data_IF_403009548048
#
_entry.id   IF_403009548048
#
_cell.length_a   1.000
_cell.length_b   1.000
_cell.length_c   1.000
_cell.angle_alpha   90.00
_cell.angle_beta   90.00
_cell.angle_gamma   90.00
#
_symmetry.space_group_name_H-M   'P 1'
#
loop_
_entity.id
_entity.type
_entity.pdbx_description
1 polymer ?
#
# COMPACT_ATOMS: atom_id res chain seq x y z
N UNK A 1 -26.82 -9.58 -15.47
CA UNK A 1 -26.09 -11.49 -15.13
C UNK A 1 -26.31 -11.92 -13.91
N UNK A 2 -26.28 -13.00 -14.04
CA UNK A 2 -26.46 -13.87 -12.71
C UNK A 2 -24.96 -13.67 -11.94
N UNK A 3 -25.38 -13.94 -10.63
CA UNK A 3 -23.87 -13.21 -10.31
C UNK A 3 -22.85 -14.78 -9.64
N UNK A 4 -23.06 -16.15 -10.60
CA UNK A 4 -22.70 -16.68 -10.74
C UNK A 4 -21.76 -16.92 -11.82
N UNK A 5 -22.25 -16.15 -13.05
CA UNK A 5 -21.23 -16.11 -13.55
C UNK A 5 -20.05 -15.18 -13.40
N UNK A 6 -19.92 -13.91 -12.43
CA UNK A 6 -18.90 -13.28 -12.22
C UNK A 6 -17.80 -13.65 -11.57
N UNK A 7 -18.01 -14.97 -11.45
CA UNK A 7 -16.81 -15.80 -10.57
C UNK A 7 -15.77 -17.00 -11.15
N UNK A 8 -16.73 -17.10 -12.20
CA UNK A 8 -16.19 -18.28 -13.10
C UNK A 8 -16.44 -18.62 -14.04
N UNK A 9 -16.86 -17.48 -14.90
CA UNK A 9 -17.38 -17.92 -16.19
C UNK A 9 -16.53 -16.79 -17.46
N UNK A 10 -16.28 -17.21 -18.52
CA UNK A 10 -15.54 -16.45 -19.17
C UNK A 10 -15.22 -15.37 -19.49
N UNK A 11 -16.89 -14.99 -19.33
CA UNK A 11 -17.29 -13.56 -20.09
C UNK A 11 -17.10 -12.29 -19.09
N UNK A 12 -16.24 -12.84 -18.12
CA UNK A 12 -15.20 -11.78 -17.01
C UNK A 12 -14.26 -11.65 -17.58
N UNK A 13 -13.39 -10.32 -17.47
CA UNK A 13 -12.06 -10.64 -17.78
C UNK A 13 -11.08 -10.62 -17.10
N UNK A 14 -11.54 -10.63 -15.68
CA UNK A 14 -10.75 -11.11 -14.36
C UNK A 14 -11.24 -11.60 -13.90
N UNK A 15 -10.66 -12.77 -12.68
CA UNK A 15 -11.35 -13.22 -11.83
C UNK A 15 -10.66 -13.66 -10.28
N UNK A 16 -11.53 -13.34 -9.24
CA UNK A 16 -10.21 -12.75 -7.92
C UNK A 16 -9.85 -14.26 -7.39
N UNK A 17 -11.04 -15.38 -7.38
CA UNK A 17 -10.47 -16.17 -7.01
C UNK A 17 -9.67 -16.95 -7.84
N UNK A 18 -9.53 -17.61 -9.11
CA UNK A 18 -8.72 -17.91 -10.42
C UNK A 18 -6.58 -16.90 -9.95
N UNK A 19 -6.93 -15.55 -9.48
CA UNK A 19 -5.63 -14.90 -9.34
C UNK A 19 -5.08 -14.86 -7.98
N UNK A 20 -5.98 -15.84 -7.17
CA UNK A 20 -5.98 -15.26 -5.39
C UNK A 20 -4.85 -16.64 -4.80
N UNK A 21 -4.48 -17.84 -5.58
CA UNK A 21 -3.15 -18.69 -5.72
C UNK A 21 -2.44 -17.55 -5.82
N UNK A 22 -1.53 -16.74 -7.17
CA UNK A 22 -0.72 -15.97 -6.97
C UNK A 22 -0.64 -15.06 -6.42
N UNK A 23 -1.36 -14.05 -6.14
CA UNK A 23 -1.55 -13.03 -5.32
C UNK A 23 -1.20 -13.79 -3.87
N UNK A 24 -1.74 -14.75 -3.39
CA UNK A 24 -0.77 -15.18 -1.79
C UNK A 24 0.74 -15.21 -1.67
N UNK A 25 1.09 -16.06 -3.59
CA UNK A 25 2.29 -16.37 -3.81
C UNK A 25 3.23 -14.90 -3.65
N UNK A 26 2.88 -13.87 -4.17
CA UNK A 26 3.18 -12.93 -4.31
C UNK A 26 3.54 -12.02 -2.74
N UNK A 27 2.54 -12.00 -2.06
CA UNK A 27 2.15 -11.03 -0.62
C UNK A 27 3.87 -11.73 -0.14
N UNK A 28 3.58 -13.55 0.12
CA UNK A 28 4.37 -14.56 0.79
C UNK A 28 5.65 -14.20 0.31
N UNK A 29 6.47 -13.79 -0.65
CA UNK A 29 8.23 -13.86 -1.65
C UNK A 29 8.29 -12.28 -0.97
N UNK A 30 7.07 -11.13 -0.98
CA UNK A 30 7.31 -9.18 -0.38
C UNK A 30 7.92 -9.95 1.23
N UNK A 31 6.52 -10.68 2.05
CA UNK A 31 6.80 -10.71 3.10
C UNK A 31 7.97 -11.76 3.75
N UNK A 32 8.36 -12.04 3.23
CA UNK A 32 10.24 -13.26 2.82
C UNK A 32 11.09 -12.33 3.02
N UNK A 33 10.81 -11.53 1.95
CA UNK A 33 12.02 -10.27 1.58
C UNK A 33 12.25 -9.18 2.66
N UNK A 34 11.45 -8.62 3.04
CA UNK A 34 11.02 -7.91 4.48
C UNK A 34 11.96 -8.62 5.80
N UNK A 35 11.89 -9.74 5.63
CA UNK A 35 12.05 -10.60 7.50
C UNK A 35 13.81 -10.23 6.62
N UNK A 36 14.27 -10.68 5.45
CA UNK A 36 15.31 -10.84 5.00
C UNK A 36 16.45 -9.68 5.30
N UNK A 37 15.71 -8.55 4.76
CA UNK A 37 16.09 -7.09 5.00
C UNK A 37 15.90 -6.27 6.59
N UNK A 38 15.14 -6.65 7.37
CA UNK A 38 14.75 -6.88 8.52
C UNK A 38 16.35 -7.50 9.17
N UNK A 39 16.51 -8.11 9.20
CA UNK A 39 17.76 -9.47 9.87
C UNK A 39 19.05 -8.59 8.96
N UNK A 40 18.94 -7.95 7.94
CA UNK A 40 20.51 -7.19 7.32
C UNK A 40 20.45 -6.04 8.28
N UNK A 41 19.11 -4.80 8.04
CA UNK A 41 19.12 -4.20 9.00
C UNK A 41 19.94 -4.12 10.53
N UNK A 42 19.17 -5.27 11.74
CA UNK A 42 19.48 -5.77 13.05
C UNK A 42 21.40 -6.53 12.34
N UNK A 43 21.73 -6.89 11.95
CA UNK A 43 22.92 -6.96 11.42
C UNK A 43 24.09 -6.11 11.20
N UNK A 44 23.85 -5.07 10.87
CA UNK A 44 24.53 -3.71 10.43
C UNK A 44 25.09 -2.98 11.43
N UNK A 45 24.57 -2.89 12.48
CA UNK A 45 24.91 -2.22 13.69
C UNK A 45 24.08 -1.39 13.98
N UNK A 46 23.61 -0.47 13.22
CA UNK A 46 22.82 0.66 12.68
C UNK A 46 21.75 1.12 13.79
N UNK A 47 21.90 1.34 15.06
CA UNK A 47 20.52 1.38 16.27
C UNK A 47 19.85 2.84 15.47
N UNK A 48 19.80 4.00 14.57
CA UNK A 48 19.71 4.76 13.89
C UNK A 48 18.61 4.44 12.74
N UNK A 49 18.40 3.63 12.28
CA UNK A 49 17.43 2.89 11.78
C UNK A 49 15.96 1.93 12.72
N UNK A 50 16.00 1.89 13.75
CA UNK A 50 15.25 1.36 14.25
C UNK A 50 13.66 1.95 14.16
N UNK A 51 13.42 2.59 13.32
CA UNK A 51 12.69 3.45 13.19
C UNK A 51 11.89 2.78 12.31
N UNK A 52 12.60 2.89 11.14
CA UNK A 52 12.27 1.89 10.20
C UNK A 52 12.06 0.50 9.85
N UNK A 53 12.85 0.06 10.99
CA UNK A 53 12.48 -1.56 10.97
C UNK A 53 10.92 -1.81 11.93
N UNK A 54 10.14 -0.58 12.24
CA UNK A 54 8.82 -0.51 12.63
C UNK A 54 8.02 -0.75 11.29
N UNK A 55 8.06 -0.17 10.24
CA UNK A 55 7.25 0.42 9.16
C UNK A 55 7.78 -1.04 8.52
N UNK A 56 8.95 -1.36 8.53
CA UNK A 56 8.94 -2.92 7.30
C UNK A 56 8.44 -3.67 8.45
N UNK A 57 8.25 -4.15 9.48
CA UNK A 57 7.60 -4.89 10.32
C UNK A 57 6.01 -4.95 10.18
N UNK A 58 5.48 -3.90 10.06
CA UNK A 58 4.20 -3.89 9.60
C UNK A 58 3.99 -3.92 8.26
N UNK A 59 4.65 -3.68 7.66
CA UNK A 59 4.50 -4.07 6.25
C UNK A 59 4.43 -6.14 5.91
N UNK A 60 5.46 -6.72 6.84
CA UNK A 60 6.20 -8.13 7.04
C UNK A 60 4.82 -8.41 7.38
N UNK A 61 3.48 -8.34 8.61
CA UNK A 61 2.85 -8.33 9.22
C UNK A 61 1.19 -8.19 8.12
N UNK A 62 1.31 -7.23 7.74
CA UNK A 62 0.44 -6.99 6.20
C UNK A 62 0.57 -8.02 5.11
N UNK A 63 1.46 -8.34 4.45
CA UNK A 63 1.94 -8.77 3.67
C UNK A 63 1.18 -10.87 3.69
N UNK A 64 2.03 -10.75 5.28
CA UNK A 64 1.66 -12.36 5.75
C UNK A 64 0.31 -12.99 6.11
N UNK A 65 -0.97 -11.08 6.56
CA UNK A 65 -1.92 -11.29 6.73
C UNK A 65 -2.91 -11.67 5.15
N UNK A 66 -2.47 -10.96 4.46
CA UNK A 66 -2.62 -10.95 3.04
C UNK A 66 -2.54 -12.14 2.44
N UNK A 67 -1.27 -12.80 2.03
CA UNK A 67 -1.08 -13.87 1.87
C UNK A 67 -1.90 -14.96 2.33
N UNK A 68 -2.45 -15.11 3.83
CA UNK A 68 -3.24 -15.51 4.44
C UNK A 68 -4.75 -15.81 3.56
N UNK A 69 -4.97 -14.47 3.74
CA UNK A 69 -6.62 -14.50 3.04
C UNK A 69 -6.57 -14.10 1.18
N UNK A 70 -5.28 -14.59 0.54
CA UNK A 70 -5.57 -15.27 -0.41
C UNK A 70 -5.53 -16.96 -0.86
N UNK A 71 -4.79 -16.89 0.29
CA UNK A 71 -4.79 -18.70 0.13
C UNK A 71 -6.40 -19.31 0.97
N UNK A 72 -7.11 -18.23 2.10
CA UNK A 72 -8.18 -18.97 2.11
C UNK A 72 -9.21 -18.43 0.54
N UNK A 73 -8.74 -17.44 -0.18
CA UNK A 73 -9.72 -17.29 -1.47
C UNK A 73 -9.67 -18.30 -2.23
N UNK A 74 -8.66 -19.48 -2.13
CA UNK A 74 -8.39 -20.13 -2.88
C UNK A 74 -9.22 -21.55 -3.10
N UNK A 75 -9.61 -21.92 -1.16
CA UNK A 75 -10.42 -22.66 -0.82
C UNK A 75 -11.76 -22.66 -1.21
N UNK A 76 -12.06 -21.32 -1.66
CA UNK A 76 -13.67 -21.42 -1.40
C UNK A 76 -14.20 -21.72 -3.02
N UNK A 77 -15.42 -22.51 -2.91
CA UNK A 77 -15.90 -23.64 -3.74
C UNK A 77 -17.29 -22.19 -4.04
N UNK A 78 -17.01 -21.77 -4.98
CA UNK A 78 -17.72 -20.70 -5.85
C UNK A 78 -18.69 -20.98 -6.88
N UNK A 79 -19.59 -22.29 -6.87
CA UNK A 79 -20.37 -23.19 -7.12
C UNK A 79 -21.88 -22.68 -6.41
N UNK A 80 -21.61 -22.66 -5.36
CA UNK A 80 -22.86 -22.01 -4.66
C UNK A 80 -23.35 -20.76 -4.91
N UNK A 81 -24.74 -20.42 -4.82
CA UNK A 81 -25.31 -19.28 -5.04
C UNK A 81 -24.75 -18.42 -3.48
N UNK A 82 -24.54 -16.93 -3.92
CA UNK A 82 -24.02 -15.78 -3.25
C UNK A 82 -22.91 -16.36 -2.59
N UNK A 83 -22.07 -17.38 -2.59
CA UNK A 83 -20.47 -17.43 -2.22
C UNK A 83 -19.59 -16.16 -3.67
N UNK A 84 -20.18 -16.15 -4.73
CA UNK A 84 -19.38 -15.02 -5.76
C UNK A 84 -19.28 -13.70 -4.66
N UNK A 85 -20.17 -13.27 -4.36
CA UNK A 85 -20.55 -11.80 -4.27
C UNK A 85 -19.56 -11.86 -2.78
N UNK A 86 -19.49 -12.72 -1.97
CA UNK A 86 -18.10 -13.03 -0.85
C UNK A 86 -16.88 -12.91 -1.47
N UNK A 87 -16.78 -13.92 -2.07
CA UNK A 87 -15.09 -14.14 -2.40
C UNK A 87 -14.62 -12.89 -2.89
N UNK A 88 -15.66 -11.96 -3.79
CA UNK A 88 -15.22 -11.01 -4.21
C UNK A 88 -15.00 -9.63 -2.85
N UNK A 89 -16.14 -9.50 -1.75
CA UNK A 89 -15.64 -8.83 -1.25
C UNK A 89 -14.46 -8.90 0.29
N UNK A 90 -14.39 -10.21 0.31
CA UNK A 90 -12.85 -10.57 0.87
C UNK A 90 -11.74 -10.77 0.11
N UNK A 91 -11.53 -10.50 -1.21
CA UNK A 91 -10.53 -10.72 -2.44
C UNK A 91 -10.46 -9.20 -2.49
N UNK A 92 -11.38 -8.48 -2.45
CA UNK A 92 -11.32 -6.76 -2.56
C UNK A 92 -10.72 -6.55 -1.17
N UNK A 93 -11.46 -6.62 -0.36
CA UNK A 93 -10.37 -6.49 1.37
C UNK A 93 -8.82 -6.81 1.17
N UNK A 94 -8.84 -8.12 0.96
CA UNK A 94 -7.21 -8.60 0.39
C UNK A 94 -6.33 -7.78 -0.16
N UNK A 95 -6.78 -7.51 -1.72
CA UNK A 95 -6.16 -6.77 -2.33
C UNK A 95 -5.61 -5.09 -1.80
N UNK A 96 -7.07 -4.40 -0.74
CA UNK A 96 -6.23 -3.64 -0.14
C UNK A 96 -5.26 -3.73 0.87
N UNK A 97 -4.94 -4.81 1.48
CA UNK A 97 -3.91 -4.85 2.33
C UNK A 97 -2.48 -5.19 1.69
N UNK A 98 -2.56 -5.64 0.47
CA UNK A 98 -2.20 -6.44 -0.24
C UNK A 98 -1.01 -4.69 -0.96
N UNK A 99 -1.94 -3.61 -1.21
CA UNK A 99 -1.62 -2.45 -1.83
C UNK A 99 -0.95 -1.84 -0.55
N UNK A 100 -1.37 -1.60 0.70
CA UNK A 100 -1.30 -1.06 1.70
C UNK A 100 0.32 -1.56 2.37
N UNK A 101 0.81 -2.97 2.50
CA UNK A 101 1.79 -3.62 2.29
C UNK A 101 2.75 -3.41 1.51
N UNK A 102 2.59 -2.98 0.37
CA UNK A 102 3.44 -2.64 -1.01
C UNK A 102 4.08 -1.25 -0.98
N UNK A 103 2.94 -0.51 -0.67
CA UNK A 103 3.01 1.01 -0.07
C UNK A 103 3.57 1.04 1.02
N UNK A 104 3.70 0.37 2.05
CA UNK A 104 4.77 0.37 3.22
C UNK A 104 6.43 -0.19 3.24
N UNK A 105 6.38 -1.27 1.89
CA UNK A 105 7.18 -1.94 1.54
C UNK A 105 8.36 -0.80 0.92
N UNK A 106 7.69 -0.09 0.25
CA UNK A 106 8.47 1.04 -1.15
C UNK A 106 8.67 2.23 -0.38
N UNK A 107 7.69 3.09 0.96
CA UNK A 107 7.92 4.16 1.75
C UNK A 107 9.09 3.12 2.34
N UNK A 108 9.13 2.34 3.21
CA UNK A 108 10.40 1.88 3.93
C UNK A 108 11.60 2.28 3.35
N UNK A 109 11.68 1.57 2.24
CA UNK A 109 12.83 1.22 1.32
C UNK A 109 13.21 2.72 0.80
N UNK A 110 12.59 3.78 0.93
CA UNK A 110 12.64 5.22 0.43
C UNK A 110 12.97 6.00 1.68
N UNK A 111 12.80 5.74 2.68
CA UNK A 111 13.25 6.34 4.00
C UNK A 111 14.48 5.85 4.71
N UNK A 112 14.84 4.23 4.00
CA UNK A 112 16.58 3.82 4.26
C UNK A 112 17.42 4.24 3.57
N UNK A 113 17.03 5.00 2.09
CA UNK A 113 17.78 4.99 1.06
C UNK A 113 18.03 7.03 1.55
N UNK A 114 17.10 7.43 1.82
CA UNK A 114 17.07 9.00 2.74
C UNK A 114 18.30 8.50 3.73
N UNK A 115 18.08 7.97 4.69
CA UNK A 115 18.84 7.89 5.72
C UNK A 115 20.54 7.01 6.08
N UNK A 116 20.66 6.80 4.13
CA UNK A 116 21.87 6.34 4.33
C UNK A 116 22.57 7.57 3.64
N UNK A 117 22.18 8.73 2.52
CA UNK A 117 22.63 9.94 2.06
C UNK A 117 22.60 10.49 3.14
N UNK A 118 22.09 10.50 4.66
CA UNK A 118 23.05 11.47 5.62
C UNK A 118 23.61 10.92 6.39
N UNK A 119 23.85 9.25 6.44
CA UNK A 119 24.93 8.78 6.79
C UNK A 119 26.10 9.00 6.45
N UNK A 120 26.11 9.29 4.86
CA UNK A 120 27.36 9.86 3.91
C UNK A 120 27.56 11.15 4.38
N UNK A 121 26.65 12.22 4.96
CA UNK A 121 27.14 13.36 4.92
C UNK A 121 28.05 13.33 6.21
N UNK A 122 27.43 12.47 7.13
CA UNK A 122 28.18 12.64 8.51
C UNK A 122 29.18 11.85 8.97
N UNK A 123 30.03 11.68 7.34
CA UNK A 123 31.52 10.57 7.56
C UNK A 123 32.41 11.44 6.67
N UNK A 124 33.54 12.32 7.51
CA UNK A 124 34.03 13.30 7.45
C UNK A 124 35.72 12.57 6.44
N UNK A 125 35.37 11.03 6.49
CA UNK A 125 36.61 10.63 5.39
C UNK A 125 36.37 9.96 4.12
N UNK A 126 34.85 10.70 3.54
CA UNK A 126 34.40 11.04 2.31
C UNK A 126 34.91 11.98 1.15
N UNK A 127 36.39 12.35 1.36
CA UNK A 127 36.46 13.81 1.23
C UNK A 127 37.36 13.99 -0.19
N UNK A 128 36.74 12.68 -1.56
CA UNK A 128 37.57 12.30 -2.65
C UNK A 128 36.98 12.60 -4.10
N UNK A 129 35.29 13.39 -3.68
CA UNK A 129 34.43 13.35 -4.72
C UNK A 129 34.02 15.20 -4.92
N UNK A 130 34.28 15.85 -5.86
CA UNK A 130 33.78 16.62 -6.33
C UNK A 130 32.71 17.16 -5.63
N UNK A 131 32.66 18.17 -4.90
CA UNK A 131 31.16 18.94 -3.85
C UNK A 131 29.95 19.17 -5.12
N UNK A 132 30.38 19.17 -6.00
CA UNK A 132 29.09 19.03 -6.92
C UNK A 132 28.79 18.02 -7.78
N UNK A 133 29.40 16.93 -7.78
CA UNK A 133 28.84 15.59 -7.88
C UNK A 133 27.98 14.64 -7.52
N UNK A 134 28.86 14.84 -5.93
CA UNK A 134 28.36 14.42 -4.88
C UNK A 134 26.87 15.23 -4.68
N UNK A 135 26.40 16.53 -4.75
CA UNK A 135 24.85 17.17 -5.07
C UNK A 135 24.30 16.52 -6.13
N UNK A 136 24.82 16.55 -6.84
CA UNK A 136 23.91 15.84 -8.11
C UNK A 136 23.33 14.12 -7.83
N UNK A 137 24.49 13.61 -7.48
CA UNK A 137 23.91 11.72 -7.38
C UNK A 137 22.91 11.96 -5.67
N UNK A 138 23.21 13.05 -4.90
CA UNK A 138 22.09 12.94 -3.50
C UNK A 138 20.69 13.73 -4.05
N UNK A 139 20.41 14.25 -5.37
CA UNK A 139 19.75 14.56 -5.69
C UNK A 139 18.91 13.48 -6.31
N UNK A 140 19.18 13.01 -7.27
CA UNK A 140 19.15 12.00 -7.94
C UNK A 140 18.58 11.00 -7.21
N UNK A 141 18.80 10.10 -6.47
CA UNK A 141 18.90 9.32 -5.16
C UNK A 141 17.09 9.66 -4.82
N UNK A 142 17.60 11.15 -4.45
CA UNK A 142 15.98 11.72 -3.76
C UNK A 142 14.87 11.30 -4.95
N UNK A 143 15.21 11.70 -5.72
CA UNK A 143 14.44 11.85 -6.69
C UNK A 143 13.53 10.43 -7.39
N UNK A 144 14.69 9.26 -7.63
CA UNK A 144 14.33 7.75 -7.70
C UNK A 144 13.79 7.70 -6.42
N UNK A 145 13.39 7.74 -5.15
CA UNK A 145 12.87 7.20 -4.06
C UNK A 145 11.37 7.74 -3.78
N UNK A 146 11.60 8.81 -4.69
CA UNK A 146 10.04 10.01 -4.57
C UNK A 146 9.53 9.36 -5.61
N UNK A 147 10.08 9.12 -7.17
CA UNK A 147 9.55 8.23 -7.92
C UNK A 147 8.93 6.88 -7.78
N UNK A 148 9.53 6.25 -7.26
CA UNK A 148 9.57 4.75 -6.52
C UNK A 148 8.15 4.62 -6.12
N UNK A 149 8.08 5.72 -4.91
CA UNK A 149 6.54 5.60 -3.74
C UNK A 149 5.64 6.09 -4.95
N UNK A 150 5.57 6.99 -5.52
CA UNK A 150 4.61 7.91 -6.22
C UNK A 150 4.32 6.77 -7.45
N UNK A 151 4.65 5.87 -7.91
CA UNK A 151 4.40 5.05 -8.58
C UNK A 151 3.47 3.87 -8.39
N UNK A 152 4.14 3.65 -7.19
CA UNK A 152 3.44 2.33 -6.69
C UNK A 152 2.20 2.96 -6.18
N UNK A 153 2.36 4.08 -5.16
CA UNK A 153 1.06 4.46 -4.52
C UNK A 153 0.08 4.40 -5.99
N UNK A 154 0.11 5.42 -6.93
CA UNK A 154 -0.58 5.98 -8.02
C UNK A 154 -1.00 4.15 -8.56
N UNK A 155 -0.57 3.50 -8.93
CA UNK A 155 -0.46 1.86 -9.34
C UNK A 155 -1.16 1.43 -8.90
N UNK A 156 -1.22 1.02 -7.30
CA UNK A 156 -1.72 0.70 -6.24
C UNK A 156 -3.48 0.95 -6.05
N UNK A 157 -3.31 2.37 -6.14
CA UNK A 157 -4.56 3.09 -6.24
C UNK A 157 -5.06 3.05 -7.30
N UNK A 158 -4.84 2.92 -8.86
CA UNK A 158 -5.43 2.79 -9.42
C UNK A 158 -6.35 1.07 -10.08
N UNK A 159 -5.12 0.52 -9.69
CA UNK A 159 -5.90 -0.95 -9.61
C UNK A 159 -7.17 -1.29 -8.76
N UNK A 160 -6.73 -0.77 -7.29
CA UNK A 160 -7.97 -0.52 -6.37
C UNK A 160 -9.24 -0.14 -7.22
N UNK A 161 -9.28 0.88 -7.35
CA UNK A 161 -10.24 1.94 -8.45
C UNK A 161 -10.79 1.09 -9.62
N UNK A 162 -10.28 0.17 -10.01
CA UNK A 162 -10.31 -0.55 -11.17
C UNK A 162 -11.33 -1.73 -10.83
N UNK A 163 -10.51 -2.63 -9.68
CA UNK A 163 -11.36 -3.74 -9.28
C UNK A 163 -12.57 -3.30 -8.26
N UNK A 164 -12.54 -2.37 -7.63
CA UNK A 164 -13.84 -1.86 -6.90
C UNK A 164 -14.77 -1.55 -8.07
N UNK A 165 -14.80 -0.56 -9.38
CA UNK A 165 -15.81 -0.80 -10.31
C UNK A 165 -16.14 -1.94 -10.47
N UNK A 166 -15.24 -3.35 -10.66
CA UNK A 166 -15.41 -4.33 -11.01
C UNK A 166 -16.85 -5.13 -10.46
N UNK A 167 -16.13 -5.14 -9.11
CA UNK A 167 -16.85 -5.69 -7.59
C UNK A 167 -18.46 -5.28 -8.13
N UNK A 168 -18.65 -3.41 -7.73
CA UNK A 168 -19.47 -2.49 -8.28
C UNK A 168 -20.62 -3.22 -9.33
N UNK A 169 -20.21 -3.16 -10.44
CA UNK A 169 -21.26 -3.57 -11.79
C UNK A 169 -21.72 -4.95 -11.41
N UNK A 170 -21.29 -6.10 -10.27
CA UNK A 170 -21.87 -7.37 -10.33
C UNK A 170 -23.07 -6.45 -8.77
N UNK A 171 -22.46 -6.43 -7.86
CA UNK A 171 -23.26 -6.69 -7.16
C UNK A 171 -24.20 -5.37 -6.97
N UNK A 172 -24.14 -4.45 -7.63
CA UNK A 172 -25.50 -3.18 -7.31
C UNK A 172 -25.92 -3.14 -8.64
N UNK A 173 -26.51 -3.39 -9.45
CA UNK A 173 -27.41 -3.16 -11.01
C UNK A 173 -28.61 -1.73 -10.43
N UNK A 174 -27.81 -0.40 -10.73
CA UNK A 174 -28.61 0.66 -10.34
C UNK A 174 -28.19 1.85 -9.64
N UNK A 175 -26.97 1.84 -9.45
CA UNK A 175 -26.18 3.09 -8.39
C UNK A 175 -25.16 3.47 -9.07
N UNK A 176 -25.26 3.56 -10.34
CA UNK A 176 -24.41 4.37 -11.28
C UNK A 176 -23.55 5.42 -10.88
N UNK A 177 -24.56 6.28 -10.27
CA UNK A 177 -23.80 7.31 -9.52
C UNK A 177 -23.02 7.26 -8.68
N UNK A 178 -23.14 6.26 -7.76
CA UNK A 178 -22.15 5.94 -6.11
C UNK A 178 -20.54 5.37 -6.99
N UNK A 179 -20.49 4.16 -8.15
CA UNK A 179 -20.02 3.90 -8.88
C UNK A 179 -19.04 5.27 -9.59
N UNK A 180 -19.51 6.01 -10.02
CA UNK A 180 -18.72 7.65 -10.53
C UNK A 180 -18.05 8.14 -9.28
N UNK A 181 -18.71 8.41 -8.15
CA UNK A 181 -18.52 8.97 -6.89
C UNK A 181 -17.10 8.13 -6.13
N UNK A 182 -16.92 6.88 -6.12
CA UNK A 182 -15.84 5.96 -6.07
C UNK A 182 -14.81 6.46 -6.91
N UNK A 183 -15.12 6.23 -7.91
CA UNK A 183 -13.94 6.45 -9.36
C UNK A 183 -13.13 7.61 -9.12
N UNK A 184 -14.17 8.68 -8.97
CA UNK A 184 -13.96 10.28 -8.82
C UNK A 184 -12.63 10.61 -7.57
N UNK A 185 -13.39 10.07 -6.58
CA UNK A 185 -12.78 9.96 -5.21
C UNK A 185 -10.92 8.94 -5.35
N UNK A 186 -11.12 7.75 -5.85
CA UNK A 186 -9.63 7.44 -6.33
C UNK A 186 -8.88 8.37 -7.20
N UNK A 187 -9.26 8.92 -8.37
CA UNK A 187 -8.58 9.46 -8.90
C UNK A 187 -8.15 11.46 -8.01
N UNK A 188 -8.95 11.63 -7.45
CA UNK A 188 -8.55 12.62 -6.70
C UNK A 188 -7.60 12.28 -5.26
N UNK A 189 -7.82 10.86 -4.78
CA UNK A 189 -6.31 10.72 -4.08
C UNK A 189 -5.03 10.43 -4.70
N UNK A 190 -5.32 9.73 -5.72
CA UNK A 190 -4.22 9.88 -6.91
C UNK A 190 -3.24 11.09 -6.86
N UNK A 191 -4.12 12.34 -7.55
CA UNK A 191 -3.63 13.46 -7.85
C UNK A 191 -2.88 14.25 -6.58
N UNK A 192 -3.77 13.81 -5.52
CA UNK A 192 -3.43 14.81 -4.35
C UNK A 192 -2.04 13.99 -3.79
N UNK A 193 -1.83 12.84 -3.65
CA UNK A 193 -0.66 12.23 -3.36
C UNK A 193 0.40 12.26 -4.52
N UNK A 194 0.03 12.25 -5.70
CA UNK A 194 1.34 12.93 -6.76
C UNK A 194 1.65 14.37 -6.04
N UNK A 195 0.76 15.38 -6.44
CA UNK A 195 0.52 16.11 -5.75
C UNK A 195 1.76 16.73 -4.33
N UNK A 196 1.56 16.07 -3.45
CA UNK A 196 1.93 15.92 -2.00
C UNK A 196 3.36 15.67 -2.01
N UNK A 197 3.62 14.69 -2.69
CA UNK A 197 5.23 13.61 -3.36
C UNK A 197 5.80 14.89 -3.88
N UNK A 198 5.10 15.29 -5.01
CA UNK A 198 5.99 16.20 -5.62
C UNK A 198 6.43 17.95 -5.63
N UNK A 199 5.39 18.55 -4.40
CA UNK A 199 5.49 19.57 -3.73
C UNK A 199 7.27 19.51 -2.46
N UNK A 200 6.80 18.46 -2.12
CA UNK A 200 8.10 17.85 -1.21
C UNK A 200 9.35 17.40 -1.89
N UNK A 201 9.01 16.71 -2.64
CA UNK A 201 10.48 16.77 -3.66
C UNK A 201 11.38 17.60 -3.82
N UNK A 202 10.07 18.96 -4.15
CA UNK A 202 11.03 19.96 -4.43
C UNK A 202 11.64 21.05 -3.29
N UNK A 203 10.84 20.91 -2.78
CA UNK A 203 11.36 21.41 -1.23
C UNK A 203 12.28 21.01 -0.31
N UNK A 204 12.59 19.68 -0.59
CA UNK A 204 13.81 18.83 0.00
C UNK A 204 15.05 19.13 -0.73
N UNK A 205 14.43 19.43 -2.73
CA UNK A 205 15.90 19.81 -3.32
C UNK A 205 15.99 20.90 -3.12
N UNK A 206 15.17 22.37 -2.81
CA UNK A 206 15.70 23.49 -2.58
C UNK A 206 16.22 23.43 -1.38
N UNK A 207 16.00 22.89 -0.11
CA UNK A 207 16.98 22.66 1.27
C UNK A 207 18.38 22.30 0.59
N UNK A 208 18.58 21.15 -0.22
CA UNK A 208 19.80 20.44 -0.41
C UNK A 208 20.59 21.74 -0.91
N UNK A 209 20.07 22.66 -1.78
CA UNK A 209 20.59 23.51 -2.73
C UNK A 209 21.27 24.55 -2.07
N UNK A 210 20.34 24.37 -0.89
CA UNK A 210 20.42 25.93 0.00
C UNK A 210 21.80 25.40 0.65
N UNK A 211 22.39 24.07 1.16
CA UNK A 211 22.92 23.43 2.01
C UNK A 211 22.70 23.95 3.87
N UNK A 212 21.20 23.66 3.75
CA UNK A 212 20.57 23.91 4.85
C UNK A 212 20.72 22.59 5.24
N UNK A 213 21.31 22.21 6.26
CA UNK A 213 20.74 20.99 7.70
C UNK A 213 19.40 20.21 7.24
N UNK A 214 19.25 19.22 6.94
CA UNK A 214 18.23 17.86 6.61
C UNK A 214 18.12 17.13 7.91
N UNK A 215 17.17 18.22 8.99
CA UNK A 215 16.23 17.60 10.30
C UNK A 215 15.10 16.39 9.78
N UNK A 216 15.40 15.04 9.98
CA UNK A 216 14.65 14.25 9.74
C UNK A 216 13.62 14.09 10.45
N UNK A 217 13.03 15.33 11.05
CA UNK A 217 12.01 14.91 12.01
C UNK A 217 10.47 13.33 11.39
N UNK A 218 10.72 12.44 12.66
CA UNK A 218 10.09 11.07 12.10
C UNK A 218 8.98 10.67 12.82
N UNK A 219 8.41 12.03 13.57
CA UNK A 219 7.34 11.52 14.80
C UNK A 219 5.89 11.05 14.23
N UNK A 220 5.51 10.96 12.42
CA UNK A 220 4.46 10.34 12.16
C UNK A 220 4.90 9.27 11.91
N UNK A 221 6.01 8.30 11.60
CA UNK A 221 6.47 6.85 11.67
C UNK A 221 5.64 5.84 12.11
N UNK A 222 5.51 6.14 13.86
CA UNK A 222 4.89 5.04 14.69
C UNK A 222 3.34 4.89 14.38
N UNK A 223 2.67 6.47 13.75
CA UNK A 223 1.36 6.19 13.31
C UNK A 223 1.34 5.53 12.25
N UNK A 224 2.03 5.60 10.86
CA UNK A 224 2.10 5.14 9.60
C UNK A 224 2.40 3.31 10.35
N UNK A 225 2.66 2.94 10.69
CA UNK A 225 2.95 1.69 10.98
C UNK A 225 2.03 0.74 12.10
N UNK A 226 1.32 1.68 12.98
CA UNK A 226 0.15 0.90 13.75
C UNK A 226 -1.00 1.47 12.52
N UNK A 227 -1.36 2.16 11.92
CA UNK A 227 -2.40 1.94 10.84
C UNK A 227 -2.52 0.98 10.25
N UNK A 228 -0.77 0.76 9.65
CA UNK A 228 -0.88 -0.14 8.52
C UNK A 228 -1.20 -1.62 8.99
N UNK A 229 -0.87 -1.81 10.25
CA UNK A 229 -1.11 -3.17 11.01
C UNK A 229 -2.69 -3.18 11.29
N UNK A 230 -2.86 -2.22 12.31
CA UNK A 230 -4.62 -2.10 12.58
C UNK A 230 -5.46 -2.49 11.17
N UNK A 231 -5.42 -1.36 10.27
CA UNK A 231 -5.78 -2.02 9.16
C UNK A 231 -6.03 -3.62 8.38
N UNK A 232 -4.58 -4.14 8.74
CA UNK A 232 -4.61 -5.22 7.90
C UNK A 232 -5.32 -6.49 8.66
N UNK A 233 -5.38 -6.18 10.71
CA UNK A 233 -6.19 -7.20 11.62
C UNK A 233 -7.60 -6.79 11.07
N UNK A 234 -7.80 -5.79 10.71
CA UNK A 234 -9.60 -5.74 10.68
C UNK A 234 -9.59 -6.19 9.52
N UNK A 235 -9.09 -5.98 8.49
CA UNK A 235 -9.57 -6.33 7.00
C UNK A 235 -9.53 -8.02 7.16
N UNK A 236 -8.60 -8.01 7.62
CA UNK A 236 -8.72 -10.07 8.28
C UNK A 236 -9.76 -10.14 8.67
N UNK A 237 -9.92 -9.84 9.66
CA UNK A 237 -11.17 -9.96 10.64
C UNK A 237 -12.09 -9.77 10.02
N UNK A 238 -12.44 -8.69 8.93
CA UNK A 238 -13.70 -8.72 8.54
C UNK A 238 -13.58 -9.87 7.04
N UNK A 239 -12.50 -9.95 6.92
CA UNK A 239 -12.75 -11.35 5.71
C UNK A 239 -13.06 -12.90 6.66
N UNK A 240 -13.09 -13.18 7.80
CA UNK A 240 -13.14 -14.38 8.71
C UNK A 240 -14.91 -14.01 9.02
N UNK A 241 -15.17 -13.01 9.54
CA UNK A 241 -16.65 -12.64 9.82
C UNK A 241 -17.38 -12.76 8.30
N UNK A 242 -17.27 -12.59 7.29
CA UNK A 242 -17.83 -12.82 6.00
C UNK A 242 -18.15 -14.02 5.76
N UNK A 243 -18.19 -14.97 6.30
CA UNK A 243 -18.12 -16.69 6.14
C UNK A 243 -19.59 -16.68 6.90
N UNK A 244 -19.79 -15.93 8.19
CA UNK A 244 -20.96 -15.80 9.22
C UNK A 244 -22.57 -15.85 7.86
N UNK A 245 -21.98 -14.74 7.53
CA UNK A 245 -23.55 -13.79 6.86
C UNK A 245 -23.61 -13.89 5.33
N UNK A 246 -24.27 -14.68 4.47
CA UNK A 246 -25.05 -14.90 3.30
C UNK A 246 -25.23 -13.25 2.72
N UNK A 247 -26.02 -12.83 3.70
CA UNK A 247 -27.14 -11.95 3.10
C UNK A 247 -25.61 -10.14 3.45
N UNK A 248 -24.41 -10.47 4.33
CA UNK A 248 -23.94 -9.44 4.74
C UNK A 248 -23.18 -8.72 3.49
N UNK A 249 -22.54 -9.65 2.87
CA UNK A 249 -21.87 -9.11 1.21
C UNK A 249 -22.83 -7.73 0.15
N UNK A 250 -24.27 -8.41 0.30
CA UNK A 250 -24.91 -7.82 -0.91
C UNK A 250 -25.90 -7.02 0.07
N UNK A 251 -25.81 -6.69 1.75
CA UNK A 251 -26.29 -5.59 2.46
C UNK A 251 -25.75 -4.01 1.83
N UNK A 252 -26.28 -2.75 2.07
CA UNK A 252 -25.60 -1.84 1.82
C UNK A 252 -24.46 -1.82 3.10
N UNK A 253 -24.81 -2.18 4.17
CA UNK A 253 -23.59 -2.13 5.21
C UNK A 253 -22.66 -2.91 4.52
N UNK A 254 -22.28 -4.19 4.14
CA UNK A 254 -21.47 -4.83 3.39
C UNK A 254 -20.95 -3.59 2.38
N UNK A 255 -21.33 -3.61 1.61
CA UNK A 255 -20.86 -2.27 0.64
C UNK A 255 -19.72 -1.11 0.84
N UNK A 256 -20.78 -0.27 2.08
CA UNK A 256 -20.05 0.02 3.16
C UNK A 256 -18.71 0.05 3.17
N UNK A 257 -18.29 -1.37 3.97
CA UNK A 257 -17.64 -1.22 4.74
C UNK A 257 -16.68 -1.88 3.67
N UNK A 258 -17.01 -2.72 2.34
CA UNK A 258 -16.20 -2.92 1.92
C UNK A 258 -15.24 -1.72 0.42
N UNK A 259 -15.95 -0.63 0.74
CA UNK A 259 -15.46 0.41 -0.18
C UNK A 259 -14.60 1.13 1.01
N UNK A 260 -15.06 1.09 2.05
CA UNK A 260 -13.91 1.76 3.23
C UNK A 260 -12.74 0.99 3.48
N UNK A 261 -12.98 -0.45 3.24
CA UNK A 261 -11.64 -0.99 4.03
C UNK A 261 -10.94 -1.06 2.13
N UNK A 262 -11.40 -0.73 0.89
CA UNK A 262 -10.92 -1.37 -0.32
C UNK A 262 -10.04 0.02 -0.89
N UNK A 263 -10.80 1.12 -0.62
CA UNK A 263 -10.66 2.54 -1.19
C UNK A 263 -9.79 3.48 -0.70
N UNK A 264 -11.51 3.99 0.72
CA UNK A 264 -10.68 4.85 1.55
C UNK A 264 -9.74 5.05 2.49
N UNK A 265 -9.56 3.60 3.03
CA UNK A 265 -8.73 3.57 4.10
C UNK A 265 -7.85 3.66 3.77
N UNK A 266 -7.02 2.71 2.64
CA UNK A 266 -5.63 2.48 2.02
C UNK A 266 -5.44 4.06 1.07
N UNK A 267 -6.19 4.70 0.19
CA UNK A 267 -5.78 6.19 -0.03
C UNK A 267 -5.57 7.19 1.18
N UNK A 268 -6.12 6.90 2.57
CA UNK A 268 -5.91 7.60 3.35
C UNK A 268 -4.46 7.38 3.93
N UNK A 269 -4.32 6.23 3.96
CA UNK A 269 -2.89 5.79 4.45
C UNK A 269 -2.04 5.76 3.34
N UNK A 270 -1.90 5.86 2.43
CA UNK A 270 -0.87 6.27 1.36
C UNK A 270 -0.72 7.75 1.49
N UNK A 271 -2.20 8.21 1.76
CA UNK A 271 -2.10 10.33 2.00
C UNK A 271 -1.04 10.35 3.24
N UNK A 272 -1.83 9.99 4.08
CA UNK A 272 -0.81 10.38 5.38
C UNK A 272 0.14 9.53 5.48
N UNK A 273 1.01 8.26 4.49
CA UNK A 273 2.23 8.19 4.72
C UNK A 273 2.87 9.25 3.53
N UNK A 274 2.29 10.01 2.54
CA UNK A 274 3.29 10.64 2.05
C UNK A 274 3.63 12.10 2.78
N UNK A 275 2.35 12.12 3.28
CA UNK A 275 2.65 13.30 4.92
C UNK A 275 4.14 13.29 5.88
N UNK A 276 3.91 11.98 6.31
CA UNK A 276 4.53 11.64 7.66
C UNK A 276 6.04 11.19 7.34
N UNK A 277 7.07 11.30 6.08
CA UNK A 277 8.37 12.24 5.95
C UNK A 277 8.28 13.48 5.69
N UNK A 278 9.75 14.02 6.38
CA UNK A 278 10.32 14.86 7.14
C UNK A 278 9.86 15.97 6.66
N UNK A 279 9.25 17.12 7.33
CA UNK A 279 9.69 18.96 7.11
C UNK A 279 10.64 19.12 7.61
N UNK A 280 11.33 20.04 6.85
CA UNK A 280 12.50 21.08 7.56
C UNK A 280 12.04 21.14 7.94
N UNK A 281 12.16 22.02 9.41
CA UNK A 281 12.35 22.94 10.00
C UNK A 281 13.55 23.93 10.22
#
# INVERSE_FOLDING_TARGET
>A
MDIHEGCTTPKVQWSIVDSASSNSQLAGVLAGLLVATITVLISSGKLREVRTLGIFAAAMVALALDSYLFSYLTGLNVTTAGICARAWAQGMAASGVLAIGGVALMTGIAVMLVQHLVTLEDDPTQTLSSPDETRKEKIFILWIAAAMSAAVVAATTILLAAAFQQYFRFVVSGWAWLVWGAFMVSVATVILSWLAIFRRTKTIQQAIQSNASISIETNLLPWTSLTVVGYALVASGFGGAMIYGNDFASSGWGIFATYFLTVAIPAGISLVSSWSVPKQI
#
